data_IF_340043451547
#
_entry.id   IF_340043451547
#
_cell.length_a   1.000
_cell.length_b   1.000
_cell.length_c   1.000
_cell.angle_alpha   90.00
_cell.angle_beta   90.00
_cell.angle_gamma   90.00
#
_symmetry.space_group_name_H-M   'P 1'
#
loop_
_entity.id
_entity.type
_entity.pdbx_description
1 polymer ?
#
# COMPACT_ATOMS: atom_id res chain seq x y z
N UNK A 1 5.01 -28.47 8.82
CA UNK A 1 3.66 -27.99 8.03
C UNK A 1 2.74 -28.59 9.18
N UNK A 2 1.96 -26.98 9.13
CA UNK A 2 1.38 -27.37 10.51
C UNK A 2 -0.12 -27.62 10.39
N UNK A 3 -0.68 -28.25 10.72
CA UNK A 3 -2.21 -29.25 10.28
C UNK A 3 -2.92 -28.87 11.52
N UNK A 4 -3.43 -27.47 11.89
CA UNK A 4 -4.69 -27.52 12.77
C UNK A 4 -5.69 -27.04 12.08
N UNK A 5 -7.08 -27.78 11.89
CA UNK A 5 -8.13 -26.89 10.92
C UNK A 5 -8.76 -25.57 11.81
N UNK A 6 -9.02 -24.83 11.08
CA UNK A 6 -9.68 -23.70 11.49
C UNK A 6 -10.78 -23.91 11.61
N UNK A 7 -11.49 -24.02 13.16
CA UNK A 7 -12.66 -24.48 13.70
C UNK A 7 -13.63 -23.34 13.96
N UNK A 8 -14.55 -23.45 12.52
CA UNK A 8 -16.11 -23.11 12.87
C UNK A 8 -16.72 -23.23 13.98
N UNK A 9 -16.39 -22.53 15.04
CA UNK A 9 -18.10 -23.28 16.26
C UNK A 9 -19.22 -22.51 16.20
N UNK A 10 -20.18 -23.24 15.66
CA UNK A 10 -21.77 -22.36 15.97
C UNK A 10 -22.28 -23.14 17.36
N UNK A 11 -22.01 -22.52 18.20
CA UNK A 11 -22.40 -22.98 19.58
C UNK A 11 -23.72 -23.41 20.12
N UNK A 12 -24.71 -22.72 19.17
CA UNK A 12 -26.13 -23.22 19.58
C UNK A 12 -26.38 -24.49 18.45
N UNK A 13 -25.14 -25.18 17.38
CA UNK A 13 -25.65 -26.22 16.78
C UNK A 13 -24.62 -27.70 16.80
N UNK A 14 -24.47 -27.58 18.53
CA UNK A 14 -23.84 -29.39 18.52
C UNK A 14 -24.19 -30.60 17.58
N UNK A 15 -22.91 -30.24 17.23
CA UNK A 15 -23.08 -31.58 15.86
C UNK A 15 -23.84 -31.76 14.86
N UNK A 16 -23.94 -30.24 14.31
CA UNK A 16 -24.00 -30.02 12.92
C UNK A 16 -23.17 -29.36 11.92
N UNK A 17 -23.69 -29.05 10.83
CA UNK A 17 -22.24 -29.13 10.27
C UNK A 17 -23.32 -27.52 9.30
N UNK A 18 -22.00 -26.61 8.46
CA UNK A 18 -22.83 -25.33 8.07
C UNK A 18 -22.72 -25.73 6.78
N UNK A 19 -23.50 -25.41 5.96
CA UNK A 19 -24.31 -26.06 4.84
C UNK A 19 -24.78 -25.08 3.93
N UNK A 20 -24.44 -25.20 2.19
CA UNK A 20 -24.99 -24.53 1.36
C UNK A 20 -26.44 -25.61 0.84
N UNK A 21 -27.34 -24.80 1.15
CA UNK A 21 -28.80 -25.07 1.42
C UNK A 21 -28.99 -25.54 -0.50
N UNK A 22 -29.48 -27.10 0.19
CA UNK A 22 -29.66 -28.15 -1.26
C UNK A 22 -28.61 -28.40 -1.84
N UNK A 23 -27.06 -27.97 -1.55
CA UNK A 23 -26.27 -27.96 -2.20
C UNK A 23 -26.09 -27.62 -3.50
N UNK A 24 -26.82 -26.39 -3.97
CA UNK A 24 -26.69 -25.49 -4.99
C UNK A 24 -25.79 -24.17 -4.67
N UNK A 25 -24.83 -24.13 -6.48
CA UNK A 25 -23.65 -23.17 -6.38
C UNK A 25 -24.08 -21.78 -7.05
N UNK A 26 -25.53 -21.60 -6.70
CA UNK A 26 -25.98 -20.27 -7.05
C UNK A 26 -25.36 -19.28 -6.50
N UNK A 27 -24.87 -18.25 -7.00
CA UNK A 27 -25.12 -17.17 -5.88
C UNK A 27 -26.45 -16.33 -5.30
N UNK A 28 -26.03 -16.53 -3.68
CA UNK A 28 -27.43 -15.58 -3.08
C UNK A 28 -28.46 -17.50 -2.27
N UNK A 29 -27.74 -18.25 -2.78
CA UNK A 29 -28.10 -19.72 -2.21
C UNK A 29 -27.84 -19.58 -0.50
N UNK A 30 -28.99 -20.08 0.25
CA UNK A 30 -28.75 -19.56 1.79
C UNK A 30 -27.87 -20.46 2.66
N UNK A 31 -27.21 -20.00 3.70
CA UNK A 31 -26.37 -20.83 4.18
C UNK A 31 -27.45 -21.46 5.37
N UNK A 32 -27.40 -22.64 5.77
CA UNK A 32 -27.90 -23.79 6.44
C UNK A 32 -27.13 -24.13 7.87
N UNK A 33 -27.69 -24.22 8.94
CA UNK A 33 -26.79 -25.85 9.89
C UNK A 33 -27.83 -26.92 9.53
N UNK A 34 -27.11 -27.54 9.21
CA UNK A 34 -27.98 -29.13 8.71
C UNK A 34 -27.06 -30.35 9.46
N UNK A 35 -27.39 -31.73 9.22
CA UNK A 35 -26.91 -32.72 9.72
C UNK A 35 -25.94 -32.95 9.05
N UNK A 36 -24.79 -33.37 9.67
CA UNK A 36 -23.13 -33.23 9.15
C UNK A 36 -23.28 -35.21 8.30
N UNK A 37 -23.44 -34.68 7.04
CA UNK A 37 -23.30 -35.51 5.84
C UNK A 37 -22.44 -35.77 5.04
N UNK A 38 -21.30 -35.07 5.36
CA UNK A 38 -19.79 -35.16 4.27
C UNK A 38 -20.18 -34.29 2.81
N UNK A 39 -21.18 -34.25 2.34
CA UNK A 39 -21.04 -33.30 0.90
C UNK A 39 -20.20 -31.77 0.55
N UNK A 40 -19.94 -32.53 -0.77
CA UNK A 40 -19.51 -30.70 -0.79
C UNK A 40 -19.40 -29.62 -0.61
N UNK A 41 -21.01 -29.96 -0.13
CA UNK A 41 -21.90 -28.82 0.21
C UNK A 41 -21.45 -28.17 2.02
N UNK A 42 -20.75 -29.15 2.68
CA UNK A 42 -20.22 -29.02 3.83
C UNK A 42 -19.18 -28.85 4.31
N UNK A 43 -18.21 -28.74 2.84
CA UNK A 43 -16.44 -28.25 2.60
C UNK A 43 -16.48 -27.10 2.76
N UNK A 44 -15.78 -26.44 3.36
CA UNK A 44 -15.87 -24.93 3.00
C UNK A 44 -14.21 -25.21 3.14
N UNK A 45 -13.88 -23.78 2.03
CA UNK A 45 -12.67 -23.41 1.50
C UNK A 45 -12.67 -21.66 2.34
N UNK A 46 -12.26 -21.68 3.91
CA UNK A 46 -12.34 -19.90 4.32
C UNK A 46 -10.97 -19.53 3.05
N UNK A 47 -11.27 -18.71 2.51
CA UNK A 47 -9.97 -17.66 1.77
C UNK A 47 -10.32 -16.79 3.03
N UNK A 48 -9.31 -16.64 4.11
CA UNK A 48 -9.13 -16.33 5.12
C UNK A 48 -7.80 -15.28 4.98
N UNK A 49 -7.68 -14.43 4.42
CA UNK A 49 -6.33 -13.53 4.51
C UNK A 49 -6.45 -13.39 6.28
N UNK A 50 -5.88 -14.55 6.78
CA UNK A 50 -5.75 -14.01 8.37
C UNK A 50 -4.39 -15.05 8.50
N UNK A 51 -3.76 -14.76 8.50
CA UNK A 51 -2.36 -15.37 9.56
C UNK A 51 -2.19 -14.57 10.47
N UNK A 52 -2.73 -15.39 11.46
CA UNK A 52 -2.51 -15.34 12.93
C UNK A 52 -1.26 -15.81 13.32
N UNK A 53 -0.21 -14.60 13.32
CA UNK A 53 1.43 -14.61 13.56
C UNK A 53 1.93 -13.52 12.46
N UNK A 54 1.81 -13.02 11.65
CA UNK A 54 2.41 -12.42 10.34
C UNK A 54 1.24 -11.08 10.15
N UNK A 55 1.47 -9.63 11.01
CA UNK A 55 0.23 -9.09 10.75
C UNK A 55 0.99 -8.17 9.46
N UNK A 56 -0.10 -8.56 8.59
CA UNK A 56 -0.20 -7.15 7.28
C UNK A 56 0.04 -5.90 7.05
N UNK A 57 1.29 -5.19 6.85
CA UNK A 57 2.06 -4.15 6.57
C UNK A 57 0.74 -3.55 5.68
N UNK A 58 0.21 -2.93 6.81
CA UNK A 58 -0.85 -1.42 5.90
C UNK A 58 -1.51 -2.33 5.12
N UNK A 59 -3.09 -2.29 5.39
CA UNK A 59 -4.18 -2.75 4.23
C UNK A 59 -5.26 -1.40 3.71
N UNK A 60 -4.61 -0.55 3.68
CA UNK A 60 -5.37 0.60 2.64
C UNK A 60 -3.96 0.74 1.27
N UNK A 61 -4.54 1.19 0.26
CA UNK A 61 -4.42 1.14 -1.09
C UNK A 61 -3.18 2.78 -1.20
N UNK A 62 -2.70 3.12 -0.18
CA UNK A 62 -1.31 3.78 -0.23
C UNK A 62 -1.03 3.97 1.33
N UNK A 63 0.24 3.81 1.61
CA UNK A 63 0.46 4.30 3.06
C UNK A 63 2.13 4.92 3.33
N UNK A 64 2.47 5.66 4.00
CA UNK A 64 3.60 6.66 3.73
C UNK A 64 4.04 7.63 2.75
N UNK A 65 4.72 8.21 2.49
CA UNK A 65 4.85 9.01 1.35
C UNK A 65 4.51 9.06 0.25
N UNK A 66 3.93 7.62 -0.54
CA UNK A 66 2.99 7.86 -1.32
C UNK A 66 1.62 8.12 -0.87
N UNK A 67 1.12 7.89 0.27
CA UNK A 67 0.01 8.55 1.06
C UNK A 67 -0.41 10.19 1.04
N UNK A 68 1.01 10.26 1.36
CA UNK A 68 0.97 12.31 1.13
C UNK A 68 1.29 12.95 -0.07
N UNK A 69 1.41 12.24 -1.01
CA UNK A 69 1.08 12.12 -2.49
C UNK A 69 0.27 12.78 -3.10
N UNK A 70 -1.09 11.20 -2.94
CA UNK A 70 -2.33 11.08 -2.64
C UNK A 70 -3.06 12.62 -2.51
N UNK A 71 -2.83 12.83 -0.99
CA UNK A 71 -3.49 13.87 -0.45
C UNK A 71 -3.26 15.31 -1.42
N UNK A 72 -2.76 15.51 -2.09
CA UNK A 72 -2.68 16.33 -3.76
C UNK A 72 -3.19 16.12 -4.99
N UNK A 73 -4.55 16.15 -4.66
CA UNK A 73 -5.96 15.87 -6.16
C UNK A 73 -6.29 17.34 -6.47
N UNK A 74 -7.38 17.03 -7.86
CA UNK A 74 -7.84 18.48 -7.96
C UNK A 74 -8.42 19.22 -7.09
N UNK A 75 -8.46 19.22 -6.68
CA UNK A 75 -9.62 19.96 -5.28
C UNK A 75 -8.88 19.75 -3.64
N UNK A 76 -7.42 19.65 -3.76
CA UNK A 76 -6.78 19.37 -2.67
C UNK A 76 -6.69 20.53 -1.57
N UNK A 77 -6.61 21.78 -2.79
CA UNK A 77 -6.51 23.51 -2.03
C UNK A 77 -8.18 23.97 -1.26
N UNK A 78 -9.48 22.97 -0.90
CA UNK A 78 -10.78 22.90 -0.19
C UNK A 78 -9.83 22.58 0.91
N UNK A 79 -8.87 21.52 1.22
CA UNK A 79 -8.80 20.75 2.77
C UNK A 79 -8.05 21.31 3.34
N UNK A 80 -7.59 23.10 2.67
CA UNK A 80 -6.24 23.80 3.21
C UNK A 80 -6.08 25.22 2.55
N UNK A 81 -5.51 26.11 3.30
CA UNK A 81 -4.84 26.87 3.04
C UNK A 81 -3.92 27.26 1.83
N UNK A 82 -2.68 26.17 2.60
CA UNK A 82 -1.37 25.82 1.93
C UNK A 82 -1.44 24.29 2.53
N UNK A 83 -0.04 23.82 1.41
CA UNK A 83 0.47 22.49 1.00
C UNK A 83 0.57 21.68 3.17
N UNK A 84 1.33 22.84 3.53
CA UNK A 84 1.65 21.88 4.85
C UNK A 84 0.59 21.82 5.91
N UNK A 85 -0.59 22.83 5.57
CA UNK A 85 -1.77 22.60 6.45
C UNK A 85 -2.94 21.51 5.92
N UNK A 86 -2.62 21.11 4.79
CA UNK A 86 -3.04 20.10 4.63
C UNK A 86 -3.04 18.59 4.62
N UNK A 87 -1.11 18.68 5.02
CA UNK A 87 -0.76 17.77 5.28
C UNK A 87 -0.66 17.38 6.74
N UNK A 88 -0.47 18.75 7.50
CA UNK A 88 -0.95 18.88 9.23
C UNK A 88 -1.93 18.43 10.01
N UNK A 89 -3.30 18.55 8.87
CA UNK A 89 -4.69 18.09 9.32
C UNK A 89 -4.75 16.73 9.13
N UNK A 90 -4.40 16.10 8.04
CA UNK A 90 -4.40 14.71 7.75
C UNK A 90 -3.69 13.81 8.86
N UNK A 91 -2.88 14.45 9.19
CA UNK A 91 -1.78 13.82 10.73
C UNK A 91 -2.48 13.70 11.93
N UNK A 92 -3.41 15.14 12.18
CA UNK A 92 -3.99 15.12 13.24
C UNK A 92 -5.04 14.28 13.39
N UNK A 93 -5.43 14.03 12.32
CA UNK A 93 -6.79 12.83 11.96
C UNK A 93 -5.88 11.20 11.83
N UNK A 94 -4.72 11.18 11.62
CA UNK A 94 -4.02 9.96 11.58
C UNK A 94 -3.47 9.32 13.00
N UNK A 95 -3.64 8.12 12.79
CA UNK A 95 -2.96 6.98 13.84
C UNK A 95 -1.35 7.35 13.56
N UNK A 96 -0.88 7.06 15.25
CA UNK A 96 0.27 7.22 14.95
C UNK A 96 1.58 6.19 14.41
N UNK A 97 0.65 4.81 14.01
CA UNK A 97 1.66 4.15 12.98
C UNK A 97 2.00 4.89 11.54
N UNK A 98 0.69 5.38 11.41
CA UNK A 98 0.47 6.21 9.97
C UNK A 98 1.62 6.95 9.93
N UNK A 99 1.39 8.06 10.61
CA UNK A 99 2.46 9.36 10.88
C UNK A 99 4.13 8.42 10.67
N UNK A 100 4.24 7.67 11.61
CA UNK A 100 5.57 6.50 12.02
C UNK A 100 6.17 6.04 10.60
N UNK A 101 5.35 5.87 9.65
CA UNK A 101 5.18 5.49 8.34
C UNK A 101 5.81 6.38 7.29
N UNK A 102 4.99 7.49 7.38
CA UNK A 102 5.29 8.81 6.67
C UNK A 102 6.69 9.29 7.26
N UNK A 103 6.57 9.40 8.49
CA UNK A 103 7.85 9.93 8.90
C UNK A 103 9.71 9.28 8.17
N UNK A 104 9.77 8.09 8.97
CA UNK A 104 10.66 6.92 8.09
C UNK A 104 10.79 7.40 6.72
N UNK A 105 9.68 6.91 6.01
CA UNK A 105 9.98 7.25 4.38
C UNK A 105 10.52 8.44 3.78
N UNK A 106 9.67 9.41 4.38
CA UNK A 106 10.18 11.09 4.13
C UNK A 106 11.80 11.16 4.61
N UNK A 107 12.12 10.77 5.56
CA UNK A 107 13.63 10.58 6.17
C UNK A 107 14.44 9.99 5.16
N UNK A 108 14.10 8.38 4.40
CA UNK A 108 15.16 8.27 3.46
C UNK A 108 15.28 8.55 2.36
N UNK A 109 13.98 9.10 1.75
CA UNK A 109 13.67 9.58 0.78
C UNK A 109 14.43 11.09 0.24
N UNK A 110 14.57 11.72 1.50
CA UNK A 110 15.54 13.02 1.56
C UNK A 110 16.58 12.79 1.26
N UNK A 111 17.14 11.41 1.40
CA UNK A 111 18.53 11.26 0.73
C UNK A 111 19.01 11.34 -0.74
N UNK A 112 18.19 11.57 -1.77
CA UNK A 112 17.74 11.63 -3.14
C UNK A 112 18.15 12.84 -3.48
N UNK A 113 19.08 12.58 -4.29
CA UNK A 113 19.45 14.60 -4.99
C UNK A 113 17.92 15.14 -5.45
N UNK A 114 18.29 16.77 -5.48
CA UNK A 114 17.01 17.41 -5.54
C UNK A 114 16.23 17.37 -6.82
N UNK A 115 16.79 17.43 -7.99
CA UNK A 115 16.47 16.60 -9.23
C UNK A 115 15.47 15.62 -9.49
N UNK A 116 15.69 14.26 -8.61
CA UNK A 116 14.95 13.01 -8.28
C UNK A 116 14.15 13.22 -7.47
N UNK A 117 14.10 14.49 -6.34
CA UNK A 117 12.68 14.88 -5.54
C UNK A 117 12.01 14.92 -6.05
N UNK A 118 12.60 16.11 -7.29
CA UNK A 118 11.13 16.78 -7.18
C UNK A 118 10.46 16.01 -8.74
N UNK A 119 11.31 14.87 -9.48
CA UNK A 119 10.53 14.09 -10.30
C UNK A 119 9.28 13.60 -9.39
N UNK A 120 9.92 12.44 -8.24
CA UNK A 120 9.41 12.17 -7.83
C UNK A 120 8.30 12.13 -6.75
N UNK A 121 8.18 13.40 -6.40
CA UNK A 121 7.33 14.10 -6.06
C UNK A 121 6.01 14.56 -6.78
N UNK A 122 6.79 15.27 -8.12
CA UNK A 122 5.63 15.28 -8.89
C UNK A 122 4.83 14.46 -9.60
N UNK A 123 6.07 13.32 -10.37
CA UNK A 123 5.19 11.78 -10.77
C UNK A 123 4.25 11.33 -9.55
N UNK A 124 4.14 11.05 -8.21
CA UNK A 124 3.43 10.69 -7.69
C UNK A 124 2.42 11.24 -7.30
N UNK A 125 1.86 12.50 -7.96
CA UNK A 125 1.24 13.44 -7.24
C UNK A 125 0.26 13.79 -8.39
N UNK A 126 -1.08 14.46 -8.37
CA UNK A 126 -2.10 14.58 -9.39
C UNK A 126 -2.11 15.74 -10.25
N UNK A 127 -1.97 16.76 -8.83
CA UNK A 127 -1.98 18.18 -9.14
C UNK A 127 -1.00 18.76 -7.49
N UNK A 128 0.40 19.02 -7.90
CA UNK A 128 1.16 18.90 -7.21
C UNK A 128 1.36 20.56 -6.74
N UNK A 129 0.95 20.84 -5.30
CA UNK A 129 1.73 22.70 -5.31
C UNK A 129 2.28 23.07 -5.63
N UNK A 130 2.96 24.60 -6.01
CA UNK A 130 3.98 25.02 -6.21
C UNK A 130 5.12 25.26 -5.06
N UNK A 131 5.95 24.07 -5.58
CA UNK A 131 7.13 24.15 -4.16
C UNK A 131 8.29 24.99 -4.29
N UNK A 132 8.20 25.94 -5.37
CA UNK A 132 9.13 27.30 -5.64
C UNK A 132 9.11 27.62 -4.49
N UNK A 133 8.05 27.88 -3.70
CA UNK A 133 7.57 29.20 -2.80
C UNK A 133 8.41 28.42 -1.69
N UNK A 134 8.10 27.18 -1.56
CA UNK A 134 8.85 25.96 -0.68
C UNK A 134 9.85 26.00 -0.46
N UNK A 135 10.90 26.39 -1.19
CA UNK A 135 12.42 26.04 -1.30
C UNK A 135 12.29 24.72 -1.83
N UNK A 136 11.65 24.50 -3.10
CA UNK A 136 11.31 23.32 -3.55
C UNK A 136 11.38 21.40 -2.97
N UNK A 137 11.94 20.73 -3.71
CA UNK A 137 11.17 19.24 -3.23
C UNK A 137 11.84 19.00 -2.02
N UNK A 138 13.42 19.12 -1.89
CA UNK A 138 14.13 18.78 -0.79
C UNK A 138 13.90 19.39 0.59
N UNK A 139 13.19 21.25 0.44
CA UNK A 139 12.70 21.50 1.67
C UNK A 139 11.18 21.12 1.62
N UNK A 140 10.46 21.11 0.47
CA UNK A 140 9.54 19.91 1.05
C UNK A 140 9.45 18.80 1.60
N UNK A 141 10.30 18.06 1.19
CA UNK A 141 10.26 16.87 2.40
C UNK A 141 11.12 16.84 3.66
N UNK A 142 11.94 17.83 3.98
CA UNK A 142 11.96 18.00 5.22
C UNK A 142 10.49 19.08 6.03
N UNK A 143 9.62 19.04 5.52
CA UNK A 143 8.52 20.10 5.91
C UNK A 143 7.97 18.98 6.35
N UNK A 144 7.69 17.79 5.97
CA UNK A 144 6.91 16.52 6.04
C UNK A 144 7.51 15.69 6.97
N UNK A 145 8.79 16.12 7.32
CA UNK A 145 9.63 15.25 8.15
C UNK A 145 8.85 15.97 9.41
N UNK A 146 9.27 17.35 9.19
CA UNK A 146 8.85 18.16 10.78
C UNK A 146 7.61 18.25 11.26
N UNK A 147 6.61 17.96 10.26
CA UNK A 147 5.32 17.98 10.37
C UNK A 147 4.75 16.89 11.18
N UNK A 148 5.69 15.57 10.99
CA UNK A 148 5.21 14.38 11.29
C UNK A 148 6.21 14.45 12.67
N UNK A 149 7.02 14.52 13.61
CA UNK A 149 7.98 14.92 14.38
C UNK A 149 6.98 16.02 15.09
N UNK A 150 6.42 17.01 15.02
CA UNK A 150 5.45 17.76 15.36
C UNK A 150 4.10 16.92 15.84
N UNK A 151 3.63 15.91 15.44
CA UNK A 151 2.40 15.19 15.34
C UNK A 151 3.18 14.17 16.56
N UNK A 152 4.06 13.58 15.89
CA UNK A 152 4.63 12.48 17.16
C UNK A 152 4.54 13.29 18.52
N UNK A 153 5.43 14.26 18.83
CA UNK A 153 5.57 14.66 20.23
C UNK A 153 4.41 15.40 20.88
N UNK A 154 3.53 15.83 20.30
CA UNK A 154 2.00 15.65 21.21
C UNK A 154 0.70 14.62 21.25
N UNK A 155 0.79 13.32 20.57
CA UNK A 155 0.35 12.39 20.44
C UNK A 155 1.08 11.35 21.70
N UNK A 156 -0.23 10.29 21.98
CA UNK A 156 0.89 9.04 22.70
C UNK A 156 1.61 8.69 21.79
N UNK A 157 2.96 8.02 21.91
CA UNK A 157 3.51 7.20 21.56
C UNK A 157 3.41 6.38 20.55
N UNK A 158 3.91 6.68 19.63
CA UNK A 158 3.25 5.34 18.43
C UNK A 158 4.05 4.22 18.62
N UNK A 159 3.66 2.81 18.75
CA UNK A 159 4.45 1.73 19.19
C UNK A 159 5.49 1.71 17.79
N UNK A 160 7.01 1.50 18.40
CA UNK A 160 7.81 1.30 16.94
C UNK A 160 7.75 0.10 16.20
N UNK A 161 8.30 0.36 15.15
CA UNK A 161 8.02 -0.95 13.91
C UNK A 161 8.68 -2.23 14.33
N UNK A 162 7.71 -3.42 14.37
CA UNK A 162 8.52 -4.07 14.72
C UNK A 162 8.25 -5.41 13.33
N UNK A 163 9.16 -6.43 13.45
CA UNK A 163 8.69 -7.54 12.62
C UNK A 163 8.77 -7.20 10.42
N UNK A 164 7.90 -7.57 10.14
CA UNK A 164 7.50 -7.09 8.71
C UNK A 164 7.18 -5.56 8.42
N UNK A 165 7.06 -4.83 9.22
CA UNK A 165 7.16 -2.88 9.34
C UNK A 165 8.45 -2.79 9.07
N UNK A 166 9.25 -3.05 10.16
CA UNK A 166 10.48 -2.84 9.83
C UNK A 166 11.58 -3.15 8.93
N UNK A 167 11.04 -4.03 7.74
CA UNK A 167 11.66 -4.51 6.36
C UNK A 167 11.71 -3.43 5.66
N UNK A 168 13.40 -2.78 5.24
CA UNK A 168 13.27 -2.11 4.23
C UNK A 168 13.15 -3.18 2.30
N UNK A 169 12.86 -4.56 2.25
CA UNK A 169 12.79 -4.84 1.08
C UNK A 169 14.22 -5.37 0.21
N UNK A 170 14.88 -5.31 0.97
CA UNK A 170 16.32 -5.61 0.21
C UNK A 170 16.84 -6.85 -0.62
N UNK A 171 15.60 -7.69 -0.07
CA UNK A 171 15.84 -9.08 -0.83
C UNK A 171 14.87 -9.05 -2.10
N UNK A 172 13.97 -7.68 -2.45
CA UNK A 172 13.31 -7.68 -3.55
C UNK A 172 14.06 -6.50 -4.53
N UNK A 173 14.88 -6.03 -4.08
CA UNK A 173 15.84 -4.90 -4.85
C UNK A 173 15.91 -5.21 -6.49
N UNK A 174 16.10 -6.69 -6.88
CA UNK A 174 16.09 -6.64 -8.32
C UNK A 174 14.90 -6.87 -8.85
N UNK A 175 13.67 -7.41 -8.13
CA UNK A 175 12.92 -7.83 -9.19
C UNK A 175 11.88 -6.39 -8.58
N UNK A 176 12.04 -5.16 -7.66
CA UNK A 176 11.46 -4.06 -8.07
C UNK A 176 12.19 -3.16 -8.96
N UNK A 177 13.99 -2.99 -9.47
CA UNK A 177 13.95 -2.82 -10.08
C UNK A 177 13.60 -3.10 -11.99
N UNK A 178 13.44 -4.80 -12.15
CA UNK A 178 12.82 -5.35 -13.25
C UNK A 178 11.49 -4.29 -13.50
N UNK A 179 10.87 -4.14 -12.28
CA UNK A 179 9.28 -3.55 -12.56
C UNK A 179 9.11 -2.49 -12.85
N UNK A 180 10.23 -1.25 -12.12
CA UNK A 180 10.82 0.09 -12.94
C UNK A 180 10.90 -0.01 -14.56
N UNK A 181 11.65 -0.78 -14.80
CA UNK A 181 12.11 -0.48 -15.87
C UNK A 181 11.35 -1.43 -16.95
N UNK A 182 10.38 -2.13 -16.37
CA UNK A 182 9.16 -2.67 -17.63
C UNK A 182 8.23 -1.51 -17.08
N UNK A 183 8.05 -0.46 -16.26
CA UNK A 183 6.67 0.49 -16.43
C UNK A 183 7.78 1.19 -18.01
N UNK A 184 7.29 0.97 -19.00
CA UNK A 184 7.91 1.86 -19.95
C UNK A 184 7.13 2.82 -20.72
N UNK A 185 5.45 2.78 -20.13
CA UNK A 185 4.68 4.32 -20.07
C UNK A 185 5.07 5.21 -18.99
N UNK A 186 6.11 5.15 -18.25
CA UNK A 186 6.13 6.60 -17.19
C UNK A 186 7.68 7.09 -18.17
N UNK A 187 7.81 8.01 -17.99
CA UNK A 187 9.00 9.01 -18.19
C UNK A 187 9.98 8.29 -18.02
N UNK A 188 11.37 8.35 -18.88
CA UNK A 188 12.12 8.49 -18.39
C UNK A 188 13.11 8.39 -17.40
N UNK A 189 13.16 9.83 -16.82
CA UNK A 189 13.63 11.09 -15.87
C UNK A 189 13.04 9.83 -14.33
N UNK A 190 11.53 9.84 -14.50
CA UNK A 190 10.88 9.01 -13.27
C UNK A 190 10.91 7.87 -13.41
N UNK A 191 11.24 6.88 -14.44
CA UNK A 191 11.76 5.57 -14.14
C UNK A 191 13.14 6.13 -13.63
N UNK A 192 13.97 6.74 -13.58
CA UNK A 192 15.74 6.61 -13.31
C UNK A 192 15.82 7.29 -11.83
N UNK A 193 14.56 8.05 -11.78
CA UNK A 193 14.42 9.05 -9.99
C UNK A 193 14.22 7.37 -9.25
N UNK A 194 12.94 6.23 -9.29
CA UNK A 194 12.73 5.60 -8.64
C UNK A 194 13.77 4.34 -8.60
N UNK A 195 15.13 4.82 -9.70
CA UNK A 195 16.06 3.53 -9.43
C UNK A 195 17.02 4.15 -8.43
N UNK A 196 17.11 5.38 -8.73
CA UNK A 196 17.82 6.19 -7.53
C UNK A 196 16.96 5.70 -6.25
N UNK A 197 15.90 5.86 -5.99
CA UNK A 197 14.99 5.55 -4.68
C UNK A 197 15.24 4.09 -4.15
N UNK A 198 15.27 3.03 -4.74
CA UNK A 198 15.61 1.72 -5.22
C UNK A 198 16.83 1.55 -4.35
N UNK A 199 17.56 2.11 -4.63
CA UNK A 199 19.31 1.57 -4.60
C UNK A 199 19.64 2.73 -3.28
N UNK A 200 19.00 3.92 -3.25
CA UNK A 200 20.02 4.66 -2.14
C UNK A 200 18.83 5.05 -1.11
N UNK A 201 17.42 4.79 -1.10
CA UNK A 201 16.59 4.49 0.09
C UNK A 201 16.04 3.13 0.31
N UNK A 202 15.06 2.62 -0.32
CA UNK A 202 14.38 1.28 0.09
C UNK A 202 13.59 0.86 -1.13
N UNK A 203 14.20 -0.42 -1.23
CA UNK A 203 13.05 -0.98 -2.42
C UNK A 203 11.43 -0.76 -2.25
N UNK A 204 11.58 -0.97 -0.77
CA UNK A 204 9.80 -1.19 -0.28
C UNK A 204 9.44 0.36 -0.60
N UNK A 205 10.14 1.30 -0.59
CA UNK A 205 9.62 2.88 -0.67
C UNK A 205 9.57 3.30 -2.21
N UNK A 206 10.66 3.18 -3.10
CA UNK A 206 10.50 2.62 -4.50
C UNK A 206 9.18 2.15 -4.83
N UNK A 207 9.13 0.83 -4.86
CA UNK A 207 7.95 -0.13 -5.32
C UNK A 207 6.58 0.61 -4.67
N UNK A 208 6.00 1.06 -3.44
CA UNK A 208 5.06 1.91 -3.76
C UNK A 208 5.08 3.08 -4.20
N UNK A 209 5.98 3.68 -4.17
CA UNK A 209 6.48 5.02 -5.33
C UNK A 209 6.05 4.97 -6.07
N UNK A 210 6.32 3.65 -7.53
CA UNK A 210 6.34 3.30 -8.61
C UNK A 210 4.93 2.67 -8.29
N UNK A 211 4.24 2.37 -7.93
CA UNK A 211 2.61 1.70 -8.01
C UNK A 211 2.14 3.10 -7.40
N UNK A 212 2.23 4.04 -7.10
CA UNK A 212 1.61 5.46 -6.87
C UNK A 212 1.68 6.18 -8.58
N UNK A 213 3.19 6.22 -8.90
CA UNK A 213 3.44 6.65 -10.39
C UNK A 213 2.26 6.17 -11.27
N UNK A 214 2.79 5.04 -11.26
CA UNK A 214 1.42 4.23 -12.26
C UNK A 214 0.37 4.97 -12.29
N UNK A 215 -0.40 4.91 -10.89
CA UNK A 215 -1.81 5.58 -10.50
C UNK A 215 -2.07 7.13 -11.40
N UNK A 216 -0.87 7.57 -11.32
CA UNK A 216 -0.95 9.10 -11.83
C UNK A 216 -0.11 9.38 -13.58
N UNK A 217 -0.28 8.81 -13.96
CA UNK A 217 0.03 8.50 -15.15
C UNK A 217 -0.86 8.15 -16.51
N UNK A 218 -0.77 9.46 -17.37
CA UNK A 218 -1.85 9.05 -17.84
C UNK A 218 -2.17 8.12 -18.93
N UNK A 219 -1.32 7.65 -19.31
CA UNK A 219 -1.27 6.28 -20.66
C UNK A 219 -0.85 5.13 -19.90
N UNK A 220 -0.76 4.99 -19.01
CA UNK A 220 -0.85 3.39 -17.63
C UNK A 220 -0.96 2.96 -17.84
N UNK A 221 -0.64 1.47 -18.73
CA UNK A 221 -1.41 0.49 -19.15
C UNK A 221 -0.58 -0.98 -18.33
N UNK A 222 -0.71 -2.03 -17.97
CA UNK A 222 -0.50 -3.14 -17.59
C UNK A 222 -1.17 -4.36 -17.99
N UNK A 223 -0.22 -5.11 -18.98
CA UNK A 223 -0.16 -6.55 -18.88
C UNK A 223 -0.62 -7.61 -18.39
N UNK A 224 -1.44 -8.57 -18.04
CA UNK A 224 -1.94 -9.62 -16.94
C UNK A 224 -0.17 -10.07 -16.58
N UNK A 225 0.29 -10.51 -17.27
CA UNK A 225 1.57 -10.85 -16.66
C UNK A 225 2.45 -10.25 -15.53
N UNK A 226 2.18 -8.62 -16.35
CA UNK A 226 3.06 -7.74 -15.50
C UNK A 226 2.08 -7.51 -14.14
N UNK A 227 1.43 -7.60 -13.96
CA UNK A 227 0.18 -7.51 -13.44
C UNK A 227 0.66 -8.57 -11.90
N UNK A 228 0.90 -9.77 -12.57
CA UNK A 228 1.19 -11.04 -11.59
C UNK A 228 2.35 -10.68 -10.64
N UNK A 229 3.46 -10.23 -11.58
CA UNK A 229 4.76 -9.58 -11.19
C UNK A 229 4.62 -9.11 -9.78
N UNK A 230 3.94 -8.04 -10.05
CA UNK A 230 3.71 -6.95 -8.99
C UNK A 230 3.24 -7.33 -7.71
N UNK A 231 1.94 -8.50 -8.12
CA UNK A 231 1.62 -9.08 -6.76
C UNK A 231 2.34 -10.00 -5.99
N UNK A 232 3.53 -10.61 -7.17
CA UNK A 232 4.46 -11.26 -6.28
C UNK A 232 5.19 -10.81 -5.46
N UNK A 233 5.51 -9.26 -6.44
CA UNK A 233 7.12 -8.50 -4.98
C UNK A 233 6.07 -7.80 -4.04
N UNK A 234 5.21 -7.62 -4.21
CA UNK A 234 3.98 -6.72 -2.71
C UNK A 234 4.06 -7.90 -2.02
N UNK A 235 3.91 -9.36 -2.13
CA UNK A 235 3.62 -10.34 -1.35
C UNK A 235 4.87 -10.50 -0.72
N UNK A 236 5.70 -10.56 -1.38
CA UNK A 236 7.68 -10.56 -0.85
C UNK A 236 7.60 -9.61 0.03
N UNK A 237 7.19 -8.30 -0.16
CA UNK A 237 7.27 -6.84 0.80
C UNK A 237 5.99 -7.03 1.64
N UNK A 238 5.73 -7.82 1.98
CA UNK A 238 4.51 -8.60 2.82
C UNK A 238 2.96 -7.04 3.17
N UNK A 239 2.89 -6.61 1.79
CA UNK A 239 1.44 -5.91 1.76
C UNK A 239 0.44 -6.26 2.29
N UNK A 240 -0.42 -5.95 2.36
CA UNK A 240 -1.90 -5.98 2.64
C UNK A 240 -2.34 -6.52 1.15
N UNK A 241 -3.60 -6.53 1.07
CA UNK A 241 -4.47 -7.17 -0.30
C UNK A 241 -4.72 -5.97 -1.21
N UNK A 242 -4.37 -4.67 -0.16
CA UNK A 242 -5.15 -3.60 -1.52
C UNK A 242 -3.96 -2.63 -2.14
N UNK A 243 -2.68 -2.80 -1.96
CA UNK A 243 -1.50 -2.27 -2.23
C UNK A 243 -1.21 -2.12 -3.61
N UNK A 244 -0.95 -3.41 -4.05
CA UNK A 244 -1.04 -4.05 -5.39
C UNK A 244 -2.11 -3.77 -6.03
N UNK A 245 -3.48 -3.78 -5.37
CA UNK A 245 -4.45 -3.94 -5.90
C UNK A 245 -5.11 -2.40 -6.27
N UNK A 246 -4.24 -1.48 -6.13
CA UNK A 246 -4.54 0.17 -6.38
C UNK A 246 -4.15 0.20 -7.65
N UNK A 247 -3.08 -0.68 -8.52
CA UNK A 247 -3.18 -0.48 -9.99
C UNK A 247 -3.86 -1.50 -11.02
N UNK A 248 -4.65 -2.22 -10.39
CA UNK A 248 -5.45 -3.44 -11.20
C UNK A 248 -6.43 -3.12 -12.28
N UNK A 249 -6.78 -1.66 -12.10
CA UNK A 249 -7.33 -1.12 -12.88
C UNK A 249 -6.94 -0.87 -14.38
N UNK A 250 -5.31 -0.83 -14.22
CA UNK A 250 -4.65 -0.54 -15.97
C UNK A 250 -4.83 -1.79 -16.59
N UNK A 251 -5.32 -2.94 -15.83
CA UNK A 251 -4.83 -4.26 -16.43
C UNK A 251 -6.12 -4.26 -17.57
N UNK A 252 -4.91 -4.36 -19.46
CA UNK A 252 -5.80 -4.38 -20.07
C UNK A 252 -6.32 -6.04 -20.39
N UNK A 253 -7.92 -5.64 -20.40
CA UNK A 253 -8.89 -6.64 -20.76
C UNK A 253 -8.65 -7.51 -21.85
N UNK A 254 -8.37 -8.46 -22.41
CA UNK A 254 -8.48 -9.41 -23.42
C UNK A 254 -9.62 -9.26 -24.30
#
# INVERSE_FOLDING_TARGET
MGTSPTVIEVHAAQGKCLDVQGGEDQNGTPVQVYTCNGSPAQQWELRGSKVEGRMSRFTDFDFGVPRVMGLFHQDWSHDGGSAAEVVAKYFAASGGKEVLAVHRDARVLGNLPSPALEVLWYAGTQYMPDLQPLGGAAEWTRTVVELCEARLSTGAEADPFTGADAEDGAACLDAVLAEIDAARFLDPEVRAALTDCARRCTPDLAFRVLLRTMRCAPDASLSPDQYQRLEAVGSALQYGEFVVDSVKYLVERP
#
